data_IF_851288596006
#
_entry.id   IF_851288596006
#
_cell.length_a   1.000
_cell.length_b   1.000
_cell.length_c   1.000
_cell.angle_alpha   90.00
_cell.angle_beta   90.00
_cell.angle_gamma   90.00
#
_symmetry.space_group_name_H-M   'P 1'
#
loop_
_entity.id
_entity.type
_entity.pdbx_description
1 polymer ?
#
# COMPACT_ATOMS: atom_id res chain seq x y z
N UNK A 1 21.26 -48.48 -13.07
CA UNK A 1 20.85 -48.38 -14.31
C UNK A 1 19.69 -47.11 -14.56
N UNK A 2 19.45 -46.16 -13.75
CA UNK A 2 18.65 -45.16 -14.19
C UNK A 2 19.13 -43.61 -13.82
N UNK A 3 20.68 -43.42 -13.90
CA UNK A 3 21.26 -42.54 -14.13
C UNK A 3 21.79 -41.53 -15.41
N UNK A 4 21.23 -42.19 -16.68
CA UNK A 4 21.70 -42.45 -17.98
C UNK A 4 20.94 -42.03 -18.79
N UNK A 5 19.78 -41.74 -18.33
CA UNK A 5 18.46 -41.52 -19.23
C UNK A 5 18.33 -40.03 -19.03
N UNK A 6 18.45 -38.70 -18.73
CA UNK A 6 18.26 -37.28 -18.61
C UNK A 6 19.93 -36.34 -18.78
N UNK A 7 20.49 -37.10 -19.21
CA UNK A 7 21.94 -36.05 -19.52
C UNK A 7 22.23 -35.59 -20.62
N UNK A 8 21.36 -36.28 -22.12
CA UNK A 8 21.56 -36.12 -23.17
C UNK A 8 20.30 -35.15 -23.90
N UNK A 9 20.58 -33.74 -23.93
CA UNK A 9 20.63 -33.12 -25.28
C UNK A 9 20.33 -31.93 -24.94
N UNK A 10 21.23 -30.86 -24.93
CA UNK A 10 22.01 -29.98 -24.77
C UNK A 10 23.65 -29.70 -24.47
N UNK A 11 23.97 -29.24 -25.58
CA UNK A 11 25.48 -28.62 -25.30
C UNK A 11 25.32 -27.38 -24.56
N UNK A 12 26.29 -26.73 -23.40
CA UNK A 12 26.28 -26.21 -22.41
C UNK A 12 26.04 -24.35 -23.32
N UNK A 13 26.37 -24.56 -24.54
CA UNK A 13 26.30 -23.49 -25.09
C UNK A 13 24.91 -23.60 -26.32
N UNK A 14 24.02 -24.83 -25.48
CA UNK A 14 22.89 -24.70 -26.64
C UNK A 14 21.89 -24.18 -25.44
N UNK A 15 22.34 -24.64 -24.28
CA UNK A 15 21.49 -24.18 -23.07
C UNK A 15 21.69 -22.86 -22.48
N UNK A 16 22.68 -22.78 -22.88
CA UNK A 16 23.08 -21.01 -22.49
C UNK A 16 21.87 -20.28 -23.71
N UNK A 17 21.93 -20.45 -24.92
CA UNK A 17 21.55 -19.71 -25.88
C UNK A 17 19.43 -19.51 -25.42
N UNK A 18 19.51 -20.93 -25.40
CA UNK A 18 18.18 -21.30 -24.68
C UNK A 18 17.14 -20.60 -23.27
N UNK A 19 18.27 -20.52 -22.92
CA UNK A 19 18.33 -19.64 -21.51
C UNK A 19 18.15 -18.25 -22.43
N UNK A 20 18.94 -17.68 -22.70
CA UNK A 20 19.06 -16.32 -23.54
C UNK A 20 17.81 -15.91 -24.34
N UNK A 21 17.75 -16.84 -24.90
CA UNK A 21 16.16 -16.77 -26.18
C UNK A 21 14.87 -16.77 -24.98
N UNK A 22 15.14 -17.42 -23.96
CA UNK A 22 13.38 -17.55 -23.11
C UNK A 22 13.89 -16.35 -22.31
N UNK A 23 14.72 -15.42 -21.83
CA UNK A 23 15.17 -14.05 -21.16
C UNK A 23 15.22 -13.06 -22.09
N UNK A 24 15.24 -12.77 -23.27
CA UNK A 24 14.63 -12.30 -24.12
C UNK A 24 13.36 -11.84 -24.80
N UNK A 25 12.26 -13.05 -24.37
CA UNK A 25 11.09 -13.10 -24.34
C UNK A 25 10.47 -13.38 -22.83
N UNK A 26 11.34 -12.91 -21.65
CA UNK A 26 11.05 -11.84 -20.38
C UNK A 26 11.33 -10.74 -20.41
N UNK A 27 11.65 -9.89 -21.59
CA UNK A 27 12.17 -8.33 -21.89
C UNK A 27 10.65 -7.83 -21.50
N UNK A 28 10.01 -7.10 -20.57
CA UNK A 28 8.55 -6.57 -20.44
C UNK A 28 8.24 -5.65 -21.57
N UNK A 29 7.08 -5.28 -22.48
CA UNK A 29 7.62 -5.17 -24.23
C UNK A 29 6.93 -3.42 -23.34
N UNK A 30 7.58 -2.67 -24.42
CA UNK A 30 7.83 -1.34 -24.07
C UNK A 30 6.45 -0.76 -24.21
N UNK A 31 5.66 -1.50 -24.86
CA UNK A 31 4.14 -0.83 -25.13
C UNK A 31 3.71 -0.84 -23.55
N UNK A 32 3.65 -1.95 -22.92
CA UNK A 32 3.29 -2.23 -21.75
C UNK A 32 3.97 -1.63 -20.35
N UNK A 33 5.41 -1.01 -20.36
CA UNK A 33 5.99 -0.10 -19.54
C UNK A 33 4.80 1.32 -19.90
N UNK A 34 4.87 1.85 -20.77
CA UNK A 34 4.36 3.13 -21.61
C UNK A 34 2.83 2.88 -21.22
N UNK A 35 1.95 2.15 -20.81
CA UNK A 35 0.68 2.06 -20.61
C UNK A 35 0.88 1.91 -19.34
N UNK A 36 1.45 1.43 -18.87
CA UNK A 36 1.42 1.34 -16.93
C UNK A 36 2.05 2.82 -16.40
N UNK A 37 3.10 3.03 -17.06
CA UNK A 37 3.28 4.87 -17.08
C UNK A 37 2.12 5.46 -17.18
N UNK A 38 1.45 5.76 -18.10
CA UNK A 38 0.02 6.58 -18.27
C UNK A 38 -1.02 6.42 -17.34
N UNK A 39 -1.15 5.06 -16.98
CA UNK A 39 -2.06 4.88 -16.01
C UNK A 39 -1.70 4.87 -14.72
N UNK A 40 -0.54 5.02 -14.18
CA UNK A 40 0.37 5.38 -13.04
C UNK A 40 -0.25 6.97 -12.77
N UNK A 41 0.07 7.82 -13.62
CA UNK A 41 0.24 8.80 -14.14
C UNK A 41 -1.30 9.71 -14.05
N UNK A 42 -2.52 8.78 -14.30
CA UNK A 42 -3.72 9.27 -14.40
C UNK A 42 -4.20 9.14 -12.87
N UNK A 43 -3.79 7.95 -12.43
CA UNK A 43 -4.05 7.43 -11.00
C UNK A 43 -3.22 8.31 -10.43
N UNK A 44 -2.21 8.78 -10.20
CA UNK A 44 -1.61 10.42 -9.21
C UNK A 44 -2.47 11.43 -9.38
N UNK A 45 -2.60 11.72 -10.79
CA UNK A 45 -3.72 12.55 -11.05
C UNK A 45 -5.36 12.80 -9.51
N UNK A 46 -5.90 11.52 -10.19
CA UNK A 46 -7.06 11.26 -9.66
C UNK A 46 -6.92 11.58 -8.26
N UNK A 47 -5.85 10.51 -7.68
CA UNK A 47 -5.49 11.13 -6.05
C UNK A 47 -5.59 12.06 -5.40
N UNK A 48 -4.65 12.93 -6.48
CA UNK A 48 -4.30 14.06 -5.88
C UNK A 48 -5.61 15.10 -5.90
N UNK A 49 -6.70 14.84 -6.95
CA UNK A 49 -7.21 15.72 -6.33
C UNK A 49 -8.65 15.38 -5.44
N UNK A 50 -8.58 14.07 -6.10
CA UNK A 50 -9.29 13.63 -4.43
C UNK A 50 -8.58 14.33 -2.66
N UNK A 51 -7.49 13.90 -2.99
CA UNK A 51 -6.80 14.03 -1.72
C UNK A 51 -6.81 15.76 -0.92
N UNK A 52 -6.62 16.27 -2.01
CA UNK A 52 -7.31 18.00 -2.70
C UNK A 52 -8.25 18.08 -1.97
N UNK A 53 -9.56 17.22 -2.34
CA UNK A 53 -10.58 17.60 -2.27
C UNK A 53 -10.59 17.34 -0.53
N UNK A 54 -10.29 16.64 -0.01
CA UNK A 54 -10.44 16.52 1.88
C UNK A 54 -9.57 17.21 2.66
N UNK A 55 -8.64 17.21 2.11
CA UNK A 55 -7.75 18.52 2.44
C UNK A 55 -8.41 20.31 2.82
N UNK A 56 -9.38 20.36 1.29
CA UNK A 56 -9.37 21.71 1.58
C UNK A 56 -11.04 21.88 2.19
N UNK A 57 -11.75 20.63 1.96
CA UNK A 57 -12.94 21.25 2.88
C UNK A 57 -13.14 21.03 3.94
N UNK A 58 -12.14 19.53 4.64
CA UNK A 58 -12.02 19.37 6.21
C UNK A 58 -10.82 19.84 6.73
N UNK A 59 -9.50 20.08 6.17
CA UNK A 59 -8.19 20.68 7.32
C UNK A 59 -7.95 21.68 7.19
N UNK A 60 -8.25 22.54 5.82
CA UNK A 60 -7.86 23.81 6.15
C UNK A 60 -8.93 24.72 6.28
N UNK A 61 -10.16 24.59 6.73
CA UNK A 61 -10.62 25.68 7.20
C UNK A 61 -11.04 25.48 8.85
N UNK A 62 -10.62 24.18 9.45
CA UNK A 62 -10.49 23.95 10.47
C UNK A 62 -9.12 24.40 11.17
N UNK A 63 -8.11 24.27 10.61
CA UNK A 63 -6.98 24.43 10.97
C UNK A 63 -6.16 23.11 11.19
N UNK A 64 -6.47 21.96 11.01
CA UNK A 64 -6.18 20.59 10.96
C UNK A 64 -5.33 20.04 10.33
N UNK A 65 -3.81 21.05 10.91
CA UNK A 65 -2.41 20.65 10.77
C UNK A 65 -2.34 19.20 10.87
N UNK A 66 -3.05 18.15 10.07
CA UNK A 66 -2.63 16.29 10.76
C UNK A 66 -1.29 15.85 10.28
N UNK A 67 -0.40 16.93 10.59
CA UNK A 67 1.06 16.60 10.05
C UNK A 67 1.68 16.28 8.86
N UNK A 68 2.42 16.52 8.60
CA UNK A 68 3.22 16.68 6.88
C UNK A 68 3.76 17.88 6.65
N UNK A 69 4.44 17.70 5.67
CA UNK A 69 4.34 19.11 4.64
C UNK A 69 2.78 19.89 4.46
N UNK A 70 1.41 18.94 4.19
CA UNK A 70 0.58 19.68 4.15
C UNK A 70 -0.22 20.08 5.37
N UNK A 71 0.36 19.54 6.71
CA UNK A 71 -0.11 20.29 8.04
C UNK A 71 1.24 22.20 8.32
N UNK A 72 2.35 21.64 7.70
CA UNK A 72 3.10 22.72 7.48
C UNK A 72 2.59 24.23 6.79
N UNK A 73 1.96 23.85 5.68
CA UNK A 73 1.54 24.75 4.99
C UNK A 73 0.21 25.24 5.15
N UNK A 74 -0.31 24.90 6.26
CA UNK A 74 -1.69 25.38 6.94
C UNK A 74 -1.04 26.25 7.97
N UNK A 75 -0.17 26.16 8.71
CA UNK A 75 0.78 26.48 9.59
C UNK A 75 1.25 28.25 9.00
N UNK A 76 1.99 27.66 7.66
CA UNK A 76 2.25 28.93 6.94
C UNK A 76 1.25 29.83 6.75
N UNK A 77 -0.16 29.32 5.99
CA UNK A 77 -1.09 29.87 5.52
C UNK A 77 -1.39 30.83 6.68
N UNK A 78 -1.63 30.42 7.87
CA UNK A 78 -2.42 31.26 8.50
C UNK A 78 -1.46 32.55 9.55
N UNK A 79 0.40 31.97 9.48
CA UNK A 79 1.34 33.03 10.00
C UNK A 79 1.44 33.74 8.66
N UNK A 80 1.01 33.54 7.30
CA UNK A 80 1.72 33.86 6.00
C UNK A 80 0.71 33.97 4.98
N UNK A 81 0.62 35.60 4.27
CA UNK A 81 -0.72 36.07 3.16
C UNK A 81 -0.48 35.31 2.10
N UNK A 82 -0.08 33.53 2.23
CA UNK A 82 0.51 32.61 1.34
C UNK A 82 -0.54 31.79 1.11
N UNK A 83 -1.53 31.56 0.03
CA UNK A 83 -2.00 30.36 -0.10
C UNK A 83 -2.01 29.02 0.43
N UNK A 84 -2.86 28.03 0.38
CA UNK A 84 -2.17 26.96 1.49
C UNK A 84 -1.33 25.53 0.30
N UNK A 85 -1.87 25.87 -1.18
CA UNK A 85 -1.52 24.88 -2.08
C UNK A 85 -0.12 25.50 -2.68
N UNK A 86 -0.02 27.22 -2.71
CA UNK A 86 1.94 27.65 -2.53
C UNK A 86 2.07 27.75 -1.40
N UNK A 87 2.06 27.75 -0.30
CA UNK A 87 3.43 27.56 1.08
C UNK A 87 3.55 25.79 0.51
N UNK A 88 2.27 24.73 -0.13
CA UNK A 88 2.80 23.36 0.36
C UNK A 88 3.18 23.01 -1.01
N UNK A 89 3.35 23.91 -1.97
CA UNK A 89 5.13 23.59 -2.88
C UNK A 89 6.00 24.06 -2.94
N UNK A 90 5.90 25.62 -2.12
CA UNK A 90 7.44 26.35 -1.80
C UNK A 90 8.10 25.18 -0.73
N UNK A 91 7.55 24.76 -0.22
CA UNK A 91 7.96 23.76 1.49
C UNK A 91 8.44 22.68 0.66
N UNK A 92 7.88 21.81 -0.19
CA UNK A 92 8.58 20.46 -0.76
C UNK A 92 9.36 21.10 -1.82
N UNK A 93 9.40 22.55 -2.93
CA UNK A 93 10.73 22.86 -3.55
C UNK A 93 12.05 21.90 -3.08
N UNK A 94 12.68 22.01 -1.33
CA UNK A 94 13.84 22.47 -1.05
C UNK A 94 13.66 20.39 -0.86
N UNK A 95 12.98 19.73 -0.51
CA UNK A 95 12.70 18.23 -0.20
C UNK A 95 12.80 17.66 -1.25
N UNK A 96 12.07 18.09 -2.53
CA UNK A 96 12.57 17.38 -3.65
C UNK A 96 13.74 17.49 -4.31
N UNK A 97 14.04 18.88 -4.00
CA UNK A 97 15.83 18.76 -4.52
C UNK A 97 16.82 17.89 -3.28
N UNK A 98 16.44 17.53 -2.74
CA UNK A 98 16.98 16.51 -1.57
C UNK A 98 16.81 15.34 -1.90
N UNK A 99 15.82 15.01 -2.21
CA UNK A 99 15.35 14.00 -2.55
C UNK A 99 15.88 12.84 -3.80
N UNK A 100 16.12 14.46 -4.30
CA UNK A 100 17.03 13.87 -6.10
C UNK A 100 17.64 13.44 -6.35
N UNK A 101 18.82 13.96 -4.91
CA UNK A 101 20.14 13.76 -4.49
C UNK A 101 20.37 12.53 -3.44
N UNK A 102 19.53 11.96 -2.74
CA UNK A 102 18.83 11.04 -2.22
C UNK A 102 18.49 10.00 -2.31
N UNK A 103 17.60 9.70 -3.15
CA UNK A 103 16.32 8.88 -3.25
C UNK A 103 16.38 7.76 -4.67
N UNK A 104 16.88 8.20 -5.61
CA UNK A 104 17.21 7.89 -6.72
C UNK A 104 17.15 8.40 -8.26
N UNK A 105 17.12 9.49 -7.99
CA UNK A 105 17.17 10.83 -9.24
C UNK A 105 15.87 10.76 -9.63
N UNK A 106 15.72 10.17 -10.88
CA UNK A 106 14.85 10.56 -12.13
C UNK A 106 13.58 9.66 -12.09
N UNK A 107 13.55 8.50 -11.74
CA UNK A 107 12.77 7.57 -11.33
C UNK A 107 11.48 8.34 -10.29
N UNK A 108 12.50 8.53 -8.79
CA UNK A 108 11.70 9.31 -7.69
C UNK A 108 11.71 10.45 -8.10
N UNK A 109 11.75 11.31 -8.54
CA UNK A 109 11.05 12.72 -9.27
C UNK A 109 10.07 12.45 -9.86
N UNK A 110 10.07 11.74 -10.89
CA UNK A 110 8.82 11.76 -12.04
C UNK A 110 7.74 11.55 -11.09
N UNK A 111 7.24 10.57 -11.05
CA UNK A 111 5.90 10.55 -10.15
C UNK A 111 5.79 11.66 -8.67
N UNK A 112 6.78 11.77 -7.91
CA UNK A 112 6.36 12.90 -7.18
C UNK A 112 6.37 13.99 -7.43
N UNK A 113 6.90 14.34 -8.30
CA UNK A 113 6.70 15.71 -8.98
C UNK A 113 5.57 16.01 -9.44
N UNK A 114 4.82 14.80 -9.82
CA UNK A 114 3.19 15.08 -10.82
C UNK A 114 2.34 15.48 -9.23
N UNK A 115 2.79 14.49 -8.58
CA UNK A 115 1.74 14.11 -7.47
C UNK A 115 1.81 15.36 -6.51
N UNK A 116 3.03 16.06 -6.28
CA UNK A 116 3.15 17.62 -5.14
C UNK A 116 2.47 18.77 -6.41
N UNK A 117 2.99 18.67 -7.62
CA UNK A 117 2.46 19.99 -8.26
C UNK A 117 0.87 19.47 -8.95
N UNK A 118 0.15 18.74 -9.52
CA UNK A 118 -1.13 18.27 -8.93
C UNK A 118 -1.90 18.51 -8.06
N UNK A 119 -1.32 17.90 -6.57
CA UNK A 119 -2.08 18.41 -5.57
C UNK A 119 -2.15 19.65 -5.35
N UNK A 120 -0.69 20.78 -5.50
CA UNK A 120 -1.17 22.17 -5.10
C UNK A 120 -1.90 22.88 -6.03
N UNK A 121 -1.87 22.33 -7.38
CA UNK A 121 -2.87 23.15 -8.44
C UNK A 121 -4.23 22.86 -7.69
N UNK A 122 -4.60 21.43 -7.62
CA UNK A 122 -6.09 21.28 -7.29
C UNK A 122 -6.48 21.88 -6.40
N UNK A 123 -5.47 22.23 -5.03
CA UNK A 123 -5.74 23.09 -3.90
C UNK A 123 -6.47 24.30 -3.93
N UNK A 124 -5.84 24.73 -5.08
CA UNK A 124 -5.75 26.15 -5.61
C UNK A 124 -6.80 26.25 -6.29
N UNK A 125 -7.32 25.21 -6.83
CA UNK A 125 -8.76 25.60 -7.24
C UNK A 125 -9.50 25.27 -6.60
N UNK A 126 -9.79 24.13 -5.42
CA UNK A 126 -10.79 23.84 -4.91
C UNK A 126 -10.79 25.19 -3.58
N UNK A 127 -9.57 25.64 -3.13
CA UNK A 127 -9.50 26.60 -2.30
C UNK A 127 -11.00 27.94 -2.74
N UNK A 128 -10.24 27.62 -4.13
CA UNK A 128 -10.72 29.23 -5.39
C UNK A 128 -12.50 29.27 -4.99
N UNK A 129 -12.45 27.78 -5.55
CA UNK A 129 -13.88 28.02 -5.92
C UNK A 129 -15.29 26.91 -5.48
N UNK A 130 -14.64 25.77 -4.28
CA UNK A 130 -15.77 25.54 -3.86
C UNK A 130 -16.41 26.17 -2.19
N UNK A 131 -15.64 27.14 -1.89
CA UNK A 131 -16.50 28.15 -0.92
C UNK A 131 -17.53 29.38 -1.55
N UNK A 132 -17.49 28.97 -3.18
CA UNK A 132 -18.43 30.02 -3.82
C UNK A 132 -19.74 29.20 -4.87
N UNK A 133 -19.42 27.79 -4.63
CA UNK A 133 -19.97 26.59 -4.60
C UNK A 133 -21.01 26.04 -4.05
N UNK A 134 -20.59 26.21 -2.50
CA UNK A 134 -21.58 25.44 -1.31
C UNK A 134 -22.24 26.96 -0.80
N UNK A 135 -23.37 26.98 -0.76
CA UNK A 135 -23.98 28.09 0.24
C UNK A 135 -23.69 28.05 1.52
N UNK A 136 -23.06 26.88 2.20
CA UNK A 136 -22.49 26.33 3.37
C UNK A 136 -21.19 25.69 3.18
N UNK A 137 -20.53 26.80 3.09
CA UNK A 137 -19.08 26.55 3.71
C UNK A 137 -18.21 27.07 4.98
N UNK A 138 -17.54 26.59 5.72
CA UNK A 138 -17.37 25.26 5.73
C UNK A 138 -18.67 23.95 5.12
N UNK A 139 -18.68 22.74 5.26
CA UNK A 139 -19.67 22.07 5.24
C UNK A 139 -20.30 21.36 6.47
N UNK A 140 -19.60 21.35 7.37
CA UNK A 140 -20.09 21.14 9.17
C UNK A 140 -19.59 22.11 10.01
N UNK A 141 -20.16 22.19 11.14
CA UNK A 141 -19.80 23.06 12.33
C UNK A 141 -19.21 21.97 13.91
N UNK A 142 -19.35 20.77 13.10
CA UNK A 142 -18.47 19.44 13.95
C UNK A 142 -16.94 19.06 13.69
N UNK A 143 -16.36 19.57 14.63
CA UNK A 143 -14.87 19.06 14.39
C UNK A 143 -14.11 18.04 14.64
N UNK A 144 -15.41 17.38 15.22
CA UNK A 144 -14.55 15.59 15.18
C UNK A 144 -15.33 15.06 13.89
N UNK A 145 -16.31 15.44 13.74
CA UNK A 145 -16.72 14.49 11.98
C UNK A 145 -15.83 15.15 11.11
N UNK A 146 -15.93 16.80 10.72
CA UNK A 146 -14.43 16.71 9.74
C UNK A 146 -12.98 16.29 9.72
N UNK A 147 -12.93 16.09 11.02
CA UNK A 147 -11.61 15.80 11.31
C UNK A 147 -11.37 14.19 10.78
N UNK A 148 -12.93 13.24 11.30
CA UNK A 148 -12.93 12.24 10.48
C UNK A 148 -13.31 11.78 9.02
N UNK A 149 -13.57 12.82 8.25
CA UNK A 149 -13.92 13.09 7.14
C UNK A 149 -12.39 13.72 6.17
N UNK A 150 -11.86 14.42 7.04
CA UNK A 150 -10.76 15.11 6.81
C UNK A 150 -9.30 13.58 6.82
N UNK A 151 -9.39 12.58 7.84
CA UNK A 151 -8.50 11.67 7.52
C UNK A 151 -9.26 10.53 6.43
N UNK A 152 -10.02 10.46 6.25
CA UNK A 152 -10.66 9.29 5.35
C UNK A 152 -10.38 9.91 3.90
N UNK A 153 -10.65 10.88 3.51
CA UNK A 153 -11.06 11.34 2.28
C UNK A 153 -9.64 11.42 1.61
N UNK A 154 -8.73 12.39 2.81
CA UNK A 154 -7.07 12.40 2.49
C UNK A 154 -6.50 11.22 2.30
N UNK A 155 -6.50 10.27 3.04
CA UNK A 155 -6.16 8.99 3.12
C UNK A 155 -6.66 8.27 1.35
N UNK A 156 -7.78 8.22 1.53
CA UNK A 156 -8.57 7.30 0.12
C UNK A 156 -7.64 7.71 -1.27
N UNK A 157 -7.26 9.60 -1.53
CA UNK A 157 -6.62 9.96 -2.13
C UNK A 157 -5.09 9.77 -2.24
N UNK A 158 -4.31 9.30 -0.43
CA UNK A 158 -3.32 9.44 -0.57
C UNK A 158 -2.67 7.13 -1.14
N UNK A 159 -3.70 6.85 -0.76
CA UNK A 159 -3.71 5.62 -0.87
C UNK A 159 -3.71 5.35 -2.33
N UNK A 160 -4.27 5.96 -3.62
CA UNK A 160 -4.73 6.06 -4.70
C UNK A 160 -3.10 6.75 -5.16
N UNK A 161 -2.91 7.52 -4.71
CA UNK A 161 -1.44 7.66 -5.52
C UNK A 161 -0.12 7.44 -4.59
N UNK A 162 -0.32 6.18 -3.40
CA UNK A 162 0.77 5.33 -3.46
C UNK A 162 1.20 4.10 -4.25
N UNK A 163 -0.41 3.65 -4.18
CA UNK A 163 -0.53 2.48 -5.39
C UNK A 163 -0.23 2.84 -7.02
N UNK A 164 -0.37 4.16 -7.38
CA UNK A 164 0.28 4.62 -9.05
C UNK A 164 2.04 4.40 -8.46
N UNK A 165 2.38 4.20 -7.33
CA UNK A 165 4.01 4.80 -7.12
C UNK A 165 4.47 5.77 -7.02
N UNK A 166 3.19 6.87 -7.19
CA UNK A 166 3.82 7.81 -6.58
C UNK A 166 3.65 8.33 -5.14
N UNK A 167 4.10 9.37 -4.62
CA UNK A 167 4.03 10.28 -2.76
C UNK A 167 3.64 11.59 -3.24
N UNK A 168 2.43 12.44 -2.62
CA UNK A 168 2.61 13.69 -2.11
C UNK A 168 3.79 14.21 -1.85
N UNK A 169 5.02 13.96 -1.53
CA UNK A 169 6.51 14.38 -1.11
C UNK A 169 6.29 14.30 0.51
N UNK A 170 6.53 15.90 0.66
CA UNK A 170 6.59 16.40 2.47
C UNK A 170 7.33 15.11 3.20
N UNK A 171 6.65 15.01 4.13
CA UNK A 171 7.66 14.07 5.07
C UNK A 171 8.16 12.86 4.68
N UNK A 172 7.82 12.39 3.53
CA UNK A 172 7.84 10.80 3.21
C UNK A 172 9.56 10.88 2.74
N UNK A 173 10.09 12.36 2.30
CA UNK A 173 11.53 12.43 1.89
C UNK A 173 12.30 12.24 3.18
N UNK A 174 12.38 13.27 4.29
CA UNK A 174 12.85 13.18 5.20
C UNK A 174 12.46 11.96 5.92
N UNK A 175 11.49 11.10 6.28
CA UNK A 175 11.57 10.28 7.21
C UNK A 175 12.53 8.73 6.43
N UNK A 176 12.05 8.90 4.68
CA UNK A 176 12.94 7.81 4.14
C UNK A 176 14.42 8.16 3.94
N UNK A 177 14.89 9.27 4.26
CA UNK A 177 16.40 9.66 4.45
C UNK A 177 16.82 9.28 6.37
N UNK A 178 16.01 9.33 7.41
CA UNK A 178 16.34 9.50 8.23
C UNK A 178 16.24 7.35 8.30
N UNK A 179 15.03 6.94 7.76
CA UNK A 179 14.94 5.07 7.74
C UNK A 179 16.37 4.85 7.33
N UNK A 180 16.85 5.28 6.29
CA UNK A 180 17.88 4.74 5.50
C UNK A 180 19.31 5.02 6.67
N UNK A 181 19.41 5.82 7.36
CA UNK A 181 20.59 6.88 8.10
C UNK A 181 20.38 5.12 9.48
N UNK A 182 19.33 5.33 9.85
CA UNK A 182 19.13 4.55 11.24
C UNK A 182 18.52 3.16 11.51
N UNK A 183 17.77 2.98 10.11
CA UNK A 183 17.30 1.73 9.94
C UNK A 183 16.09 1.24 11.06
N UNK A 184 15.35 2.76 11.37
CA UNK A 184 14.19 2.49 12.07
C UNK A 184 12.63 2.08 10.73
N UNK A 185 11.90 1.15 11.40
CA UNK A 185 10.54 1.09 9.85
C UNK A 185 10.36 2.14 10.10
N UNK A 186 9.68 2.47 8.43
CA UNK A 186 9.46 3.34 7.48
C UNK A 186 8.09 4.51 8.69
N UNK A 187 7.29 3.62 8.46
CA UNK A 187 6.00 3.57 9.12
C UNK A 187 6.15 4.83 10.91
N UNK A 188 7.71 4.36 11.78
CA UNK A 188 7.49 5.08 12.86
C UNK A 188 8.14 6.08 12.55
N UNK A 189 9.09 6.45 11.75
CA UNK A 189 9.48 7.21 11.11
C UNK A 189 8.85 8.84 10.36
N UNK A 190 7.41 8.25 9.74
CA UNK A 190 6.29 8.76 9.66
C UNK A 190 5.62 9.59 10.53
N UNK A 191 5.52 8.41 11.09
CA UNK A 191 4.99 9.33 12.76
C UNK A 191 5.24 9.82 13.37
N UNK A 192 6.92 10.00 13.71
CA UNK A 192 7.78 11.00 14.18
C UNK A 192 7.52 12.36 13.55
N UNK A 193 7.77 12.47 12.38
CA UNK A 193 8.28 13.68 11.79
C UNK A 193 6.46 14.17 11.28
N UNK A 194 5.40 13.32 11.32
CA UNK A 194 3.94 14.30 11.03
C UNK A 194 3.82 14.45 12.99
N UNK A 195 4.01 13.96 14.00
CA UNK A 195 3.90 14.26 15.28
C UNK A 195 4.69 15.54 15.12
N UNK A 196 5.77 15.43 15.03
CA UNK A 196 6.68 16.86 15.75
C UNK A 196 5.42 18.36 14.89
N UNK A 197 5.16 17.82 13.80
CA UNK A 197 4.27 18.97 13.28
C UNK A 197 2.98 19.53 13.79
N UNK A 198 2.38 18.11 14.25
CA UNK A 198 1.05 18.28 14.84
C UNK A 198 1.23 19.03 16.45
N UNK A 199 2.24 18.70 17.30
CA UNK A 199 2.67 19.61 18.20
C UNK A 199 3.08 20.36 18.30
N UNK A 200 3.71 21.27 16.61
CA UNK A 200 4.07 22.41 16.11
C UNK A 200 2.70 23.37 16.26
N UNK A 201 1.89 22.74 15.76
CA UNK A 201 -0.04 23.42 15.53
C UNK A 201 -0.64 23.58 16.93
N UNK A 202 -0.38 22.23 17.89
CA UNK A 202 -0.88 22.59 18.99
C UNK A 202 -0.15 23.99 19.93
N UNK A 203 1.10 24.47 19.96
CA UNK A 203 1.21 25.38 19.83
C UNK A 203 0.75 26.78 19.37
N UNK A 204 0.60 26.61 18.18
CA UNK A 204 -0.11 27.26 17.40
C UNK A 204 -1.54 28.04 17.00
N UNK A 205 -2.32 27.06 17.04
CA UNK A 205 -4.06 27.06 16.77
C UNK A 205 -4.36 26.63 18.60
N UNK A 206 -4.21 25.72 18.79
CA UNK A 206 -4.15 25.04 20.45
C UNK A 206 -4.44 23.31 20.35
N UNK A 207 -4.38 22.88 21.85
CA UNK A 207 -4.15 21.48 21.37
C UNK A 207 -5.50 20.82 21.50
N UNK A 208 -6.70 21.11 21.23
CA UNK A 208 -7.82 20.62 21.00
C UNK A 208 -7.77 19.89 19.42
N UNK A 209 -7.62 21.11 18.79
CA UNK A 209 -7.25 20.81 16.95
C UNK A 209 -5.88 19.87 16.74
N UNK A 210 -4.51 19.75 17.70
CA UNK A 210 -3.74 18.91 17.61
C UNK A 210 -4.24 17.36 18.08
N UNK A 211 -5.18 17.54 18.74
CA UNK A 211 -5.29 15.90 19.13
C UNK A 211 -6.62 15.68 17.99
N UNK A 212 -7.30 16.90 17.30
CA UNK A 212 -7.91 16.39 16.62
C UNK A 212 -7.34 15.85 14.57
N UNK A 213 -6.29 16.67 14.82
CA UNK A 213 -5.28 16.68 13.90
C UNK A 213 -4.84 15.26 14.01
N UNK A 214 -4.32 14.68 15.10
CA UNK A 214 -3.60 13.39 15.25
C UNK A 214 -4.81 11.95 14.91
N UNK A 215 -6.21 12.63 15.11
CA UNK A 215 -7.04 11.71 14.74
C UNK A 215 -7.34 11.35 13.24
N UNK A 216 -7.02 12.47 12.77
CA UNK A 216 -7.16 12.54 10.87
C UNK A 216 -5.63 11.73 10.31
N UNK A 217 -5.06 11.94 11.23
CA UNK A 217 -3.53 11.60 10.64
C UNK A 217 -3.63 9.91 11.03
N UNK A 218 -4.44 9.45 11.69
CA UNK A 218 -4.35 7.98 11.76
C UNK A 218 -5.51 7.18 10.85
N UNK A 219 -6.80 8.23 11.07
CA UNK A 219 -7.74 7.54 10.15
C UNK A 219 -6.76 7.49 8.15
N UNK A 220 -6.18 8.97 8.26
CA UNK A 220 -5.67 8.98 6.78
C UNK A 220 -4.58 7.71 6.61
N UNK A 221 -4.26 7.20 7.78
CA UNK A 221 -3.30 5.86 7.61
C UNK A 221 -3.73 4.83 6.68
N UNK A 222 -5.33 4.17 7.67
CA UNK A 222 -5.74 3.43 8.11
C UNK A 222 -6.83 3.60 6.27
N UNK A 223 -7.49 4.49 6.11
CA UNK A 223 -7.61 4.84 4.85
C UNK A 223 -6.64 4.59 3.59
N UNK A 224 -5.23 5.19 3.39
CA UNK A 224 -4.69 4.82 2.93
C UNK A 224 -4.56 3.14 2.75
N UNK A 225 -3.79 2.79 3.75
CA UNK A 225 -3.39 1.06 3.67
C UNK A 225 -4.66 0.61 2.92
N UNK A 226 -5.84 0.55 3.37
CA UNK A 226 -6.95 0.11 2.84
C UNK A 226 -6.97 0.39 1.32
N UNK A 227 -6.84 1.42 0.64
CA UNK A 227 -6.82 1.72 -0.96
C UNK A 227 -5.61 1.12 -1.26
N UNK A 228 -4.18 1.02 -0.96
CA UNK A 228 -3.12 0.72 -1.03
C UNK A 228 -3.62 -1.08 -1.26
N UNK A 229 -3.23 -1.67 -0.33
CA UNK A 229 -3.41 -3.22 0.03
C UNK A 229 -4.78 -3.67 -0.35
N UNK A 230 -5.80 -3.19 -0.79
CA UNK A 230 -7.32 -3.49 -0.68
C UNK A 230 -7.88 -4.56 0.75
N UNK A 231 -8.92 -4.84 0.62
CA UNK A 231 -9.55 -5.78 1.80
C UNK A 231 -8.57 -7.35 1.76
N UNK A 232 -8.20 -7.72 2.53
CA UNK A 232 -7.58 -9.00 2.95
C UNK A 232 -8.77 -10.00 2.81
N UNK A 233 -9.06 -10.53 1.46
CA UNK A 233 -10.12 -11.88 1.20
C UNK A 233 -9.38 -12.68 1.77
N UNK A 234 -7.96 -13.18 1.12
CA UNK A 234 -7.54 -14.62 1.12
C UNK A 234 -6.44 -14.47 2.57
N UNK A 235 -6.78 -15.94 3.10
CA UNK A 235 -6.09 -17.02 4.21
C UNK A 235 -5.46 -17.90 3.76
N UNK A 236 -4.05 -18.31 4.32
CA UNK A 236 -3.30 -19.09 4.61
C UNK A 236 -3.06 -20.13 5.71
N UNK A 237 -3.44 -21.12 5.41
CA UNK A 237 -4.07 -22.35 6.44
C UNK A 237 -2.74 -23.23 6.26
N UNK A 238 -1.68 -23.58 7.49
CA UNK A 238 -0.54 -24.30 7.79
C UNK A 238 -1.40 -25.71 8.59
N UNK A 239 -1.45 -26.42 8.20
CA UNK A 239 -2.30 -27.77 9.09
C UNK A 239 -0.82 -29.32 8.97
N UNK A 240 -0.76 -29.37 10.32
CA UNK A 240 -0.34 -30.47 10.79
C UNK A 240 -1.04 -31.43 11.14
N UNK A 241 -1.07 -32.63 10.29
CA UNK A 241 -1.66 -33.88 10.55
C UNK A 241 -1.13 -35.29 10.44
N UNK A 242 -1.82 -35.88 11.27
CA UNK A 242 -1.27 -37.54 11.08
C UNK A 242 -2.02 -38.09 9.47
N UNK A 243 -3.01 -37.50 8.88
CA UNK A 243 -3.80 -37.69 7.88
C UNK A 243 -3.71 -36.93 6.77
N UNK A 244 -2.62 -36.29 6.02
CA UNK A 244 -2.44 -35.68 5.55
C UNK A 244 -3.12 -35.54 3.98
N UNK A 245 -2.83 -37.05 3.45
CA UNK A 245 -3.66 -37.35 2.01
C UNK A 245 -4.95 -37.66 2.19
N UNK A 246 -5.78 -38.08 2.92
CA UNK A 246 -7.43 -37.58 3.51
C UNK A 246 -7.82 -36.58 3.18
N UNK A 247 -6.84 -35.60 4.49
CA UNK A 247 -7.37 -34.39 4.28
C UNK A 247 -6.85 -33.40 3.22
N UNK A 248 -5.86 -33.81 2.26
CA UNK A 248 -5.66 -33.21 1.07
C UNK A 248 -6.69 -32.87 0.09
N UNK A 249 -7.31 -34.66 -0.57
CA UNK A 249 -8.05 -34.91 -1.19
C UNK A 249 -9.97 -34.54 -0.59
N UNK A 250 -10.10 -33.88 0.70
CA UNK A 250 -10.98 -33.38 1.05
C UNK A 250 -11.13 -31.86 0.90
N UNK A 251 -10.46 -31.39 1.34
CA UNK A 251 -10.08 -29.76 0.71
C UNK A 251 -9.90 -29.91 -1.04
N UNK A 252 -9.64 -30.55 -1.71
CA UNK A 252 -9.13 -30.37 -3.04
C UNK A 252 -10.67 -30.46 -3.88
N UNK A 253 -11.36 -31.61 -3.08
CA UNK A 253 -13.60 -32.20 -3.48
C UNK A 253 -14.38 -31.04 -2.83
N UNK A 254 -13.82 -30.51 -1.85
CA UNK A 254 -15.13 -30.09 -0.53
C UNK A 254 -14.52 -28.13 -0.95
N UNK A 255 -13.54 -28.06 -1.16
CA UNK A 255 -13.07 -26.38 -1.37
C UNK A 255 -12.62 -26.31 -2.47
N UNK A 256 -12.43 -27.27 -3.29
CA UNK A 256 -11.86 -26.63 -4.59
C UNK A 256 -10.43 -26.12 -4.35
N UNK A 257 -9.97 -26.65 -3.17
CA UNK A 257 -8.70 -25.50 -2.81
C UNK A 257 -7.42 -26.62 -3.25
N UNK A 258 -6.53 -26.50 -4.40
CA UNK A 258 -5.37 -27.36 -4.35
C UNK A 258 -4.65 -26.75 -3.01
N UNK A 259 -3.55 -28.03 -2.36
CA UNK A 259 -3.07 -28.64 -1.68
C UNK A 259 -1.04 -28.41 -1.78
N UNK A 260 -0.58 -27.68 -0.66
CA UNK A 260 0.50 -28.31 -1.03
C UNK A 260 0.92 -28.99 0.30
N UNK A 261 2.64 -29.69 0.25
CA UNK A 261 2.67 -30.78 1.20
C UNK A 261 4.06 -30.82 1.68
N UNK A 262 4.52 -29.80 2.68
CA UNK A 262 5.87 -30.26 3.12
C UNK A 262 6.26 -31.41 4.16
N UNK A 263 7.21 -32.22 4.25
CA UNK A 263 7.98 -33.02 5.37
C UNK A 263 8.40 -32.38 6.42
N UNK A 264 8.05 -32.21 7.50
CA UNK A 264 8.66 -31.38 8.72
C UNK A 264 9.19 -32.17 9.82
N UNK A 265 9.99 -31.79 10.85
CA UNK A 265 10.21 -32.68 12.02
C UNK A 265 9.92 -31.96 13.38
N UNK A 266 9.28 -32.66 14.05
CA UNK A 266 8.87 -31.65 15.12
C UNK A 266 10.39 -31.86 16.07
N UNK A 267 10.25 -30.28 16.02
CA UNK A 267 11.32 -30.15 17.31
C UNK A 267 11.46 -30.76 18.60
N UNK A 268 10.53 -31.12 19.59
CA UNK A 268 10.24 -31.33 20.91
C UNK A 268 10.39 -33.15 20.34
N UNK A 269 9.41 -34.12 19.35
CA UNK A 269 9.29 -35.08 19.49
C UNK A 269 10.66 -35.84 18.43
N UNK A 270 11.26 -35.18 17.84
CA UNK A 270 12.21 -35.51 16.58
C UNK A 270 11.80 -36.33 15.40
N UNK A 271 9.96 -36.66 15.00
CA UNK A 271 9.73 -37.35 14.52
C UNK A 271 9.34 -37.00 13.05
N UNK A 272 9.28 -37.34 12.06
CA UNK A 272 8.89 -36.67 11.24
C UNK A 272 7.53 -36.71 11.12
N UNK A 273 6.59 -35.30 10.40
CA UNK A 273 5.18 -35.46 10.15
C UNK A 273 5.18 -34.67 8.88
N UNK A 274 4.07 -34.34 8.30
CA UNK A 274 3.50 -34.13 7.52
C UNK A 274 2.50 -32.60 7.50
N UNK A 275 3.02 -31.29 6.90
CA UNK A 275 2.54 -30.20 6.88
C UNK A 275 2.13 -30.14 5.49
N UNK A 276 0.48 -29.52 5.71
CA UNK A 276 -0.61 -29.51 4.89
C UNK A 276 -0.72 -28.35 4.57
N UNK A 277 -0.53 -27.54 3.39
CA UNK A 277 -0.53 -25.77 3.38
C UNK A 277 -1.76 -25.86 2.12
N UNK A 278 -2.36 -24.86 2.46
CA UNK A 278 -3.52 -24.49 1.54
C UNK A 278 -3.71 -22.75 1.77
N UNK A 279 -4.22 -22.68 0.81
CA UNK A 279 -4.83 -20.47 0.41
C UNK A 279 -6.13 -20.72 -0.18
N UNK A 280 -6.69 -19.71 1.06
CA UNK A 280 -8.31 -20.19 1.27
C UNK A 280 -9.12 -18.83 1.11
N UNK A 281 -10.43 -18.38 0.79
CA UNK A 281 -11.01 -17.24 1.25
C UNK A 281 -11.36 -16.99 2.49
N UNK A 282 -11.48 -15.65 3.04
CA UNK A 282 -11.65 -15.54 4.51
C UNK A 282 -12.84 -16.14 4.74
N UNK A 283 -13.77 -16.54 3.65
CA UNK A 283 -15.35 -16.69 3.65
C UNK A 283 -15.55 -18.33 4.34
N UNK A 284 -14.52 -19.01 3.47
CA UNK A 284 -14.23 -20.47 3.47
C UNK A 284 -13.26 -20.69 4.94
N UNK A 285 -12.91 -20.11 5.76
CA UNK A 285 -12.30 -20.45 6.65
C UNK A 285 -13.15 -21.34 7.89
N UNK A 286 -14.53 -21.04 8.06
CA UNK A 286 -15.38 -21.75 8.55
C UNK A 286 -15.21 -22.99 8.07
N UNK A 287 -15.76 -23.29 6.90
CA UNK A 287 -15.37 -24.55 6.10
C UNK A 287 -14.43 -25.51 6.50
N UNK A 288 -12.88 -24.86 6.62
CA UNK A 288 -12.04 -25.71 6.34
C UNK A 288 -11.41 -25.84 7.76
N UNK A 289 -12.29 -25.56 9.23
CA UNK A 289 -12.01 -25.62 10.68
C UNK A 289 -12.65 -26.99 10.16
N UNK A 290 -13.77 -26.84 9.73
CA UNK A 290 -14.79 -27.78 10.25
C UNK A 290 -14.26 -29.35 9.28
N UNK A 291 -13.53 -29.22 7.99
CA UNK A 291 -13.09 -30.49 7.64
C UNK A 291 -11.91 -30.72 8.27
N UNK A 292 -11.21 -29.92 8.62
CA UNK A 292 -9.53 -30.00 9.44
C UNK A 292 -10.08 -30.80 10.65
N UNK A 293 -11.23 -30.71 11.30
CA UNK A 293 -11.54 -31.30 12.66
C UNK A 293 -12.30 -32.73 12.11
N UNK A 294 -12.95 -32.83 11.22
CA UNK A 294 -13.60 -33.82 10.49
C UNK A 294 -12.74 -35.02 9.99
N UNK A 295 -11.46 -34.51 9.80
CA UNK A 295 -10.63 -35.50 9.61
C UNK A 295 -9.45 -35.48 10.77
N UNK A 296 -9.18 -34.91 11.06
CA UNK A 296 -8.28 -35.18 12.67
C UNK A 296 -8.72 -33.84 13.62
N UNK A 297 -9.00 -34.36 14.38
CA UNK A 297 -9.66 -33.65 15.53
C UNK A 297 -8.10 -32.69 16.78
N UNK A 298 -7.04 -33.91 16.60
CA UNK A 298 -6.06 -33.18 17.02
C UNK A 298 -4.73 -32.73 15.75
N UNK A 299 -5.43 -32.25 14.90
CA UNK A 299 -4.49 -31.49 14.24
C UNK A 299 -4.25 -30.19 14.35
N UNK A 300 -3.02 -29.66 13.88
CA UNK A 300 -2.65 -28.42 14.40
C UNK A 300 -3.11 -27.23 13.37
N UNK A 301 -3.86 -26.26 13.39
CA UNK A 301 -4.41 -25.17 12.53
C UNK A 301 -3.67 -23.86 12.81
N UNK A 302 -2.67 -23.71 12.20
CA UNK A 302 -2.50 -22.39 11.91
C UNK A 302 -3.47 -21.06 10.66
N UNK A 303 -3.90 -19.88 10.99
CA UNK A 303 -4.76 -19.34 9.90
C UNK A 303 -3.97 -17.81 9.89
N UNK A 304 -2.91 -17.70 8.70
CA UNK A 304 -2.48 -16.48 8.35
C UNK A 304 -3.32 -15.98 7.60
N UNK A 305 -3.08 -14.39 7.55
CA UNK A 305 -3.54 -13.55 6.67
C UNK A 305 -2.63 -13.36 5.65
N UNK A 306 -3.23 -13.23 4.57
CA UNK A 306 -2.58 -13.01 3.18
C UNK A 306 -3.40 -12.04 2.31
N UNK A 307 -2.97 -10.97 1.81
CA UNK A 307 -3.32 -9.55 1.10
C UNK A 307 -4.15 -10.05 -0.05
N UNK A 308 -3.23 -10.93 -0.83
CA UNK A 308 -3.31 -11.62 -2.39
C UNK A 308 -2.76 -12.54 -2.99
N UNK A 309 -4.07 -13.56 -3.43
CA UNK A 309 -3.57 -14.78 -3.99
C UNK A 309 -3.75 -14.86 -5.73
N UNK A 310 -2.60 -14.97 -6.37
CA UNK A 310 -2.63 -14.78 -8.26
C UNK A 310 -2.40 -16.40 -8.65
N UNK A 311 -3.55 -16.50 -9.25
CA UNK A 311 -3.07 -18.18 -10.11
C UNK A 311 -3.94 -19.22 -9.48
N UNK A 312 -3.50 -20.55 -9.90
CA UNK A 312 -4.34 -21.45 -9.15
C UNK A 312 -6.09 -21.61 -9.42
N UNK A 313 -6.56 -22.63 -9.02
CA UNK A 313 -8.27 -22.82 -9.08
C UNK A 313 -8.38 -22.04 -7.97
N UNK A 314 -9.68 -21.35 -8.62
CA UNK A 314 -10.64 -20.51 -7.85
C UNK A 314 -9.77 -19.01 -7.14
N UNK A 315 -8.58 -18.74 -7.64
CA UNK A 315 -8.09 -17.04 -7.50
C UNK A 315 -7.95 -16.56 -8.91
N UNK A 316 -7.79 -15.27 -8.94
CA UNK A 316 -7.41 -14.44 -10.07
C UNK A 316 -6.43 -15.22 -10.99
N UNK A 317 -6.79 -15.32 -12.51
CA UNK A 317 -6.06 -15.96 -13.48
C UNK A 317 -4.58 -15.02 -13.23
N UNK A 318 -3.13 -15.52 -13.43
CA UNK A 318 -2.12 -14.55 -13.93
C UNK A 318 -2.16 -14.48 -15.46
N UNK A 319 -2.51 -12.87 -16.12
CA UNK A 319 -2.44 -12.63 -16.91
C UNK A 319 -1.00 -12.69 -17.78
N UNK A 320 -0.73 -13.91 -18.98
CA UNK A 320 0.50 -14.09 -19.72
C UNK A 320 0.00 -12.37 -20.31
N UNK A 321 1.52 -11.90 -20.19
CA UNK A 321 1.41 -10.72 -21.00
C UNK A 321 1.68 -10.95 -22.78
N UNK A 322 0.61 -10.01 -23.34
CA UNK A 322 0.30 -10.06 -24.83
C UNK A 322 1.75 -9.49 -25.09
N UNK A 323 2.26 -10.43 -25.59
CA UNK A 323 3.39 -10.10 -26.85
C UNK A 323 2.26 -9.72 -28.02
N UNK A 324 2.81 -8.51 -28.42
CA UNK A 324 2.51 -8.40 -29.88
C UNK A 324 3.42 -8.90 -31.00
#
# INVERSE_FOLDING_TARGET
MLHKFIKDKLSPAEHRHQVDKKLKRLIIPKKYVIFRYLTSNLFILIGSAVASLGFVLFQIPFYLAAGGITGLAIIVHDLFPISTGNAYLLLNVPLLILGYFKLGRMKFLSSTLLAVLSFSFFTEIFSSYLPAMFDEYPLSDDLLLDSIYAGILFGIGMGIIYRAGGTIGGTSIPARIIQQKTGFPLSQTYLMTDLFIIILAGFVFNWELAMLALLALLLCGMASDFVLEGTSQVRTAFIITEHPKVLSNTLMAELGRGVSTWTIKGGFTDTDKTMVYCTVRRTQVGDLKYYVAAVDANAFLVIGTAQQAWGGTGFNNLKKPRND
#
